data_IF_605675123655
#
_entry.id   IF_605675123655
#
_cell.length_a   1.000
_cell.length_b   1.000
_cell.length_c   1.000
_cell.angle_alpha   90.00
_cell.angle_beta   90.00
_cell.angle_gamma   90.00
#
_symmetry.space_group_name_H-M   'P 1'
#
loop_
_entity.id
_entity.type
_entity.pdbx_description
1 polymer ?
#
# COMPACT_ATOMS: atom_id res chain seq x y z
N UNK A 1 19.43 -1.60 28.06
CA UNK A 1 19.00 -1.30 26.59
C UNK A 1 17.98 -2.48 26.37
N UNK A 2 16.72 -2.09 25.24
CA UNK A 2 16.39 -3.27 24.91
C UNK A 2 17.25 -3.87 23.69
N UNK A 3 17.38 -4.84 23.83
CA UNK A 3 17.96 -5.77 22.62
C UNK A 3 17.06 -6.94 22.03
N UNK A 4 17.26 -6.80 20.78
CA UNK A 4 16.21 -7.36 19.40
C UNK A 4 17.20 -8.89 19.34
N UNK A 5 16.87 -10.09 20.48
CA UNK A 5 18.05 -11.01 20.33
C UNK A 5 19.01 -11.21 19.78
N UNK A 6 19.72 -10.10 20.65
CA UNK A 6 21.52 -9.77 20.53
C UNK A 6 21.69 -8.55 19.39
N UNK A 7 20.36 -7.78 19.10
CA UNK A 7 20.83 -6.67 18.39
C UNK A 7 20.49 -5.54 18.88
N UNK A 8 21.43 -4.57 19.29
CA UNK A 8 20.74 -3.29 19.93
C UNK A 8 19.79 -2.46 19.06
N UNK A 9 18.70 -1.97 20.10
CA UNK A 9 17.71 -1.20 19.39
C UNK A 9 18.08 0.39 18.94
N UNK A 10 18.73 0.74 18.06
CA UNK A 10 19.89 2.16 18.00
C UNK A 10 18.76 2.87 16.90
N UNK A 11 19.31 4.32 17.14
CA UNK A 11 18.92 5.25 16.30
C UNK A 11 19.41 4.97 14.88
N UNK A 12 20.65 5.00 15.56
CA UNK A 12 21.77 5.07 14.27
C UNK A 12 21.88 3.49 13.14
N UNK A 13 22.05 3.46 11.93
CA UNK A 13 22.30 2.44 11.31
C UNK A 13 23.28 1.89 11.77
N UNK A 14 22.81 0.10 11.07
CA UNK A 14 24.39 -0.77 11.36
C UNK A 14 25.22 -0.59 10.48
N UNK A 15 26.22 -0.53 10.14
CA UNK A 15 27.18 -1.01 9.44
C UNK A 15 28.25 -1.76 9.51
N UNK A 16 27.86 -2.47 8.05
CA UNK A 16 27.72 -3.83 7.41
C UNK A 16 29.25 -4.23 6.64
N UNK A 17 30.46 -4.48 7.16
CA UNK A 17 31.60 -5.15 6.68
C UNK A 17 31.96 -6.07 6.86
N UNK A 18 33.50 -6.48 6.46
CA UNK A 18 33.78 -7.37 6.18
C UNK A 18 34.00 -8.58 7.59
N UNK A 19 33.90 -7.61 8.34
CA UNK A 19 34.10 -8.38 9.97
C UNK A 19 32.47 -8.73 10.59
N UNK A 20 31.66 -8.35 10.00
CA UNK A 20 30.15 -8.46 10.65
C UNK A 20 29.24 -8.85 9.90
N UNK A 21 30.20 -9.40 7.89
CA UNK A 21 28.63 -9.53 7.18
C UNK A 21 27.71 -10.59 7.32
N UNK A 22 28.43 -11.56 8.26
CA UNK A 22 27.49 -13.01 8.41
C UNK A 22 26.24 -12.99 9.17
N UNK A 23 26.52 -11.51 9.92
CA UNK A 23 25.11 -11.18 10.43
C UNK A 23 23.51 -10.76 9.45
N UNK A 24 24.43 -10.25 8.37
CA UNK A 24 23.74 -10.13 7.49
C UNK A 24 22.97 -11.64 6.39
N UNK A 25 24.09 -12.34 6.99
CA UNK A 25 23.98 -13.39 5.65
C UNK A 25 22.94 -14.72 6.65
N UNK A 26 22.55 -14.62 8.14
CA UNK A 26 22.15 -14.97 8.56
C UNK A 26 20.65 -14.99 8.48
N UNK A 27 20.34 -13.41 8.61
CA UNK A 27 19.48 -12.85 8.29
C UNK A 27 18.43 -13.68 6.81
N UNK A 28 19.56 -13.11 6.10
CA UNK A 28 19.32 -13.15 4.61
C UNK A 28 18.65 -14.73 4.20
N UNK A 29 19.72 -15.75 4.85
CA UNK A 29 19.02 -17.10 4.53
C UNK A 29 18.10 -17.66 5.19
N UNK A 30 17.34 -16.88 6.58
CA UNK A 30 16.33 -17.28 7.45
C UNK A 30 17.09 -18.14 8.63
N UNK A 31 18.47 -18.10 8.91
CA UNK A 31 19.00 -19.01 9.60
C UNK A 31 18.58 -18.16 11.28
N UNK A 32 18.57 -17.42 11.32
CA UNK A 32 18.11 -15.93 12.68
C UNK A 32 17.07 -15.21 11.82
N UNK A 33 16.07 -15.28 13.32
CA UNK A 33 15.11 -14.43 13.10
C UNK A 33 14.98 -13.52 14.27
N UNK A 34 14.74 -12.07 13.88
CA UNK A 34 14.63 -10.79 14.44
C UNK A 34 13.57 -10.60 15.07
N UNK A 35 12.98 -9.58 16.34
CA UNK A 35 11.28 -9.24 16.28
C UNK A 35 11.09 -8.44 15.38
N UNK A 36 12.50 -7.31 15.08
CA UNK A 36 11.90 -6.38 14.64
C UNK A 36 11.93 -6.66 12.80
N UNK A 37 11.52 -6.21 11.69
CA UNK A 37 11.90 -6.28 10.50
C UNK A 37 13.19 -5.85 10.07
N UNK A 38 14.23 -6.05 9.47
CA UNK A 38 15.31 -5.39 9.05
C UNK A 38 15.49 -4.74 7.20
N UNK A 39 15.60 -3.51 7.30
CA UNK A 39 15.82 -3.09 6.18
C UNK A 39 17.28 -2.88 6.02
N UNK A 40 17.56 -3.41 4.60
CA UNK A 40 19.16 -3.29 4.12
C UNK A 40 19.75 -2.81 3.08
N UNK A 41 20.59 -1.90 3.05
CA UNK A 41 20.81 -1.13 1.72
C UNK A 41 22.17 -1.01 1.49
N UNK A 42 22.36 -1.74 0.37
CA UNK A 42 23.37 -2.14 -0.38
C UNK A 42 23.93 -0.77 -1.36
N UNK A 43 25.19 -0.54 -1.47
CA UNK A 43 26.03 0.29 -1.89
C UNK A 43 25.65 0.58 -3.51
N UNK A 44 25.76 2.05 -4.20
CA UNK A 44 26.00 1.53 -5.51
C UNK A 44 27.23 1.22 -6.20
N UNK A 45 27.25 1.08 -7.58
CA UNK A 45 28.58 0.67 -8.38
C UNK A 45 29.58 1.78 -8.12
N UNK A 46 29.31 3.07 -7.64
CA UNK A 46 29.83 4.11 -7.42
C UNK A 46 30.54 4.71 -5.99
N UNK A 47 30.44 3.10 -5.55
CA UNK A 47 30.44 3.27 -3.79
C UNK A 47 29.75 4.56 -2.71
N UNK A 48 28.08 4.58 -3.23
CA UNK A 48 27.33 5.76 -2.90
C UNK A 48 26.57 5.53 -2.01
N UNK A 49 25.59 5.60 -1.01
CA UNK A 49 24.28 5.16 -0.49
C UNK A 49 23.22 6.17 -1.14
N UNK A 50 21.93 4.98 -1.76
CA UNK A 50 21.05 5.74 -2.65
C UNK A 50 20.13 6.34 -1.76
N UNK A 51 20.20 6.13 -0.72
CA UNK A 51 19.01 7.05 0.03
C UNK A 51 19.92 7.73 1.63
N UNK A 52 18.93 9.02 2.43
CA UNK A 52 19.98 9.29 3.32
C UNK A 52 19.45 8.55 4.34
N UNK A 53 20.23 7.29 4.81
CA UNK A 53 20.39 6.40 5.76
C UNK A 53 19.98 7.28 7.13
N UNK A 54 20.44 8.10 7.02
CA UNK A 54 20.51 9.08 8.46
C UNK A 54 18.99 9.22 8.91
N UNK A 55 18.27 10.08 7.70
CA UNK A 55 16.67 10.20 8.19
C UNK A 55 15.85 8.93 8.36
N UNK A 56 16.11 7.25 7.47
CA UNK A 56 15.62 6.78 7.51
C UNK A 56 15.90 6.06 8.51
N UNK A 57 16.84 5.51 9.21
CA UNK A 57 17.21 4.78 10.67
C UNK A 57 16.46 5.89 11.64
N UNK A 58 16.07 7.12 11.36
CA UNK A 58 15.80 8.09 12.94
C UNK A 58 14.55 8.10 12.72
N UNK A 59 13.51 8.11 11.11
CA UNK A 59 11.79 7.40 11.19
C UNK A 59 11.69 6.14 11.32
N UNK A 60 12.77 5.15 11.03
CA UNK A 60 12.38 3.93 11.71
C UNK A 60 13.04 3.18 13.24
N UNK A 61 13.14 4.20 14.22
CA UNK A 61 13.82 3.60 15.10
C UNK A 61 12.66 3.13 15.92
N UNK A 62 13.18 2.17 16.40
CA UNK A 62 11.67 0.87 17.01
C UNK A 62 11.33 0.33 16.69
N UNK A 63 11.11 0.73 15.32
CA UNK A 63 9.83 -0.13 14.41
C UNK A 63 10.82 -0.89 13.35
N UNK A 64 12.21 -0.55 13.34
CA UNK A 64 12.92 -1.50 12.36
C UNK A 64 14.29 -1.09 12.18
N UNK A 65 15.12 -2.39 12.08
CA UNK A 65 16.49 -2.13 12.19
C UNK A 65 17.18 -1.87 11.10
N UNK A 66 18.22 -1.04 10.44
CA UNK A 66 18.67 -0.55 9.36
C UNK A 66 20.07 -0.63 8.87
N UNK A 67 20.32 -1.92 8.19
CA UNK A 67 21.48 -2.61 7.98
C UNK A 67 22.19 -1.81 6.86
N UNK A 68 23.52 -1.30 6.59
CA UNK A 68 24.21 -0.51 5.54
C UNK A 68 25.27 -1.38 4.77
N UNK A 69 25.47 -1.20 3.71
CA UNK A 69 26.67 -2.17 3.16
C UNK A 69 27.65 -0.92 3.04
N UNK A 70 28.84 -0.80 4.26
CA UNK A 70 30.00 0.15 4.26
C UNK A 70 30.84 0.49 2.65
N UNK A 71 31.37 -0.68 2.51
CA UNK A 71 32.43 -0.81 1.27
C UNK A 71 31.58 -1.51 -0.12
N UNK A 72 31.51 -1.12 -1.17
CA UNK A 72 30.94 -1.62 -2.20
C UNK A 72 32.16 -3.30 -2.67
N UNK A 73 33.40 -3.48 -2.14
CA UNK A 73 34.27 -4.54 -2.26
C UNK A 73 33.37 -5.63 -1.33
N UNK A 74 32.76 -5.43 0.19
CA UNK A 74 32.33 -6.32 0.11
C UNK A 74 31.12 -7.35 -0.21
N UNK A 75 30.63 -6.44 -1.68
CA UNK A 75 30.08 -6.83 -2.39
C UNK A 75 29.57 -8.25 -3.38
N UNK A 76 30.55 -8.98 -3.28
CA UNK A 76 30.99 -10.13 -4.36
C UNK A 76 31.13 -11.26 -2.98
N UNK A 77 31.68 -10.66 -2.12
CA UNK A 77 31.64 -11.27 -0.68
C UNK A 77 30.20 -11.97 -0.13
N UNK A 78 29.82 -11.27 0.20
CA UNK A 78 27.90 -11.18 0.29
C UNK A 78 27.27 -12.00 -0.05
N UNK A 79 27.53 -11.54 -1.72
CA UNK A 79 26.86 -12.52 -3.16
C UNK A 79 26.98 -13.96 -2.97
N UNK A 80 28.50 -13.91 -2.72
CA UNK A 80 28.45 -15.77 -2.76
C UNK A 80 28.11 -16.02 -1.10
N UNK A 81 27.79 -15.91 -0.77
CA UNK A 81 27.85 -16.65 1.19
C UNK A 81 25.83 -16.00 1.10
N UNK A 82 25.21 -15.54 0.05
CA UNK A 82 23.90 -15.56 -0.21
C UNK A 82 23.30 -16.06 -1.28
N UNK A 83 24.07 -16.68 -1.96
CA UNK A 83 23.63 -17.17 -3.23
C UNK A 83 23.07 -16.40 -4.14
N UNK A 84 23.17 -14.82 -4.58
CA UNK A 84 22.61 -14.04 -4.93
C UNK A 84 21.32 -13.33 -4.61
N UNK A 85 20.59 -14.44 -3.73
CA UNK A 85 19.34 -13.85 -2.62
C UNK A 85 19.57 -12.50 -2.31
N UNK A 86 20.80 -11.55 -2.10
CA UNK A 86 20.92 -10.34 -1.38
C UNK A 86 20.38 -9.39 -2.34
N UNK A 87 20.02 -7.99 -1.66
CA UNK A 87 20.00 -6.98 -2.63
C UNK A 87 21.64 -6.58 -2.95
N UNK A 88 22.02 -5.70 -4.03
CA UNK A 88 23.61 -5.44 -4.66
C UNK A 88 22.89 -4.35 -5.78
N UNK A 89 23.91 -3.40 -5.97
CA UNK A 89 24.24 -2.29 -6.91
C UNK A 89 23.16 -1.01 -6.11
N UNK A 90 23.12 -0.64 -5.07
CA UNK A 90 22.25 0.60 -4.78
C UNK A 90 20.57 -0.14 -4.46
N UNK A 91 19.94 -1.24 -4.36
CA UNK A 91 18.84 -2.18 -4.30
C UNK A 91 18.92 -2.35 -2.90
N UNK A 92 17.71 -1.93 -2.85
CA UNK A 92 17.50 -2.14 -0.96
C UNK A 92 16.64 -3.15 -0.50
N UNK A 93 16.57 -4.24 0.41
CA UNK A 93 16.01 -5.21 1.03
C UNK A 93 15.03 -4.93 2.19
N UNK A 94 13.69 -5.40 1.95
CA UNK A 94 13.32 -5.29 3.04
C UNK A 94 13.08 -6.88 3.75
N UNK A 95 13.53 -6.82 4.66
CA UNK A 95 13.31 -8.85 5.55
C UNK A 95 12.06 -8.57 6.23
N UNK A 96 10.92 -9.39 6.73
CA UNK A 96 10.36 -9.28 7.47
C UNK A 96 10.35 -10.60 8.56
N UNK A 97 9.45 -10.79 9.67
CA UNK A 97 9.80 -11.65 10.77
C UNK A 97 9.28 -13.27 10.41
N UNK A 98 8.36 -12.98 9.15
CA UNK A 98 7.22 -14.14 9.09
C UNK A 98 7.11 -14.54 7.30
N UNK A 99 7.38 -16.18 7.38
CA UNK A 99 7.97 -16.90 5.88
C UNK A 99 6.26 -16.02 4.85
N UNK A 100 5.40 -16.04 5.96
CA UNK A 100 4.44 -16.07 5.13
C UNK A 100 4.06 -14.33 3.84
N UNK A 101 5.16 -13.69 4.25
CA UNK A 101 5.74 -12.48 3.78
C UNK A 101 7.13 -12.17 2.57
N UNK A 102 6.73 -13.16 1.68
CA UNK A 102 8.17 -12.95 0.74
C UNK A 102 9.01 -11.55 1.17
N UNK A 103 10.03 -11.62 1.02
CA UNK A 103 10.95 -10.24 0.93
C UNK A 103 10.54 -9.55 0.30
N UNK A 104 10.57 -8.39 0.34
CA UNK A 104 10.40 -7.23 -0.47
C UNK A 104 11.95 -6.29 -1.21
N UNK A 105 11.97 -6.52 -2.46
CA UNK A 105 13.12 -6.19 -3.16
C UNK A 105 12.76 -4.38 -3.50
N UNK A 106 13.22 -3.63 -3.27
CA UNK A 106 12.94 -2.25 -3.87
C UNK A 106 14.57 -1.87 -4.83
N UNK A 107 13.96 -1.66 -5.87
CA UNK A 107 15.23 -1.21 -6.92
C UNK A 107 15.01 0.66 -6.72
N UNK A 108 16.09 1.18 -6.62
CA UNK A 108 16.70 2.51 -6.72
C UNK A 108 17.36 2.92 -7.79
N UNK A 109 16.50 3.43 -8.54
CA UNK A 109 17.23 4.06 -9.73
C UNK A 109 17.93 5.44 -9.88
N UNK A 110 18.82 5.55 -10.71
CA UNK A 110 19.90 6.94 -10.13
C UNK A 110 18.73 8.31 -10.73
N UNK A 111 17.45 8.25 -10.80
CA UNK A 111 16.55 9.26 -11.29
C UNK A 111 15.57 9.36 -10.56
N UNK A 112 15.46 8.44 -9.27
CA UNK A 112 14.26 8.36 -8.58
C UNK A 112 14.33 9.44 -7.08
N UNK A 113 13.82 10.75 -6.51
CA UNK A 113 13.97 11.22 -5.48
C UNK A 113 14.16 9.93 -3.89
N UNK A 114 15.22 10.34 -3.89
CA UNK A 114 15.96 9.51 -2.45
C UNK A 114 14.68 9.98 -1.63
N UNK A 115 14.19 11.34 -1.19
CA UNK A 115 13.26 11.45 -0.39
C UNK A 115 12.21 10.71 -0.31
N UNK A 116 11.60 10.63 -1.49
CA UNK A 116 10.24 9.71 -1.73
C UNK A 116 10.87 8.42 -1.50
N UNK A 117 11.64 7.61 -2.29
CA UNK A 117 11.92 6.43 -1.75
C UNK A 117 12.03 5.48 -0.28
N UNK A 118 12.69 6.74 -0.08
CA UNK A 118 12.93 6.48 1.64
C UNK A 118 11.34 6.43 2.45
N UNK A 119 10.33 7.33 2.51
CA UNK A 119 8.75 8.08 2.55
C UNK A 119 8.30 6.32 2.65
N UNK A 120 8.25 5.86 1.56
CA UNK A 120 7.49 5.03 0.78
C UNK A 120 8.61 3.19 1.47
N UNK A 121 9.81 3.34 1.89
CA UNK A 121 10.08 1.90 2.49
C UNK A 121 9.41 2.98 4.35
N UNK A 122 9.41 3.52 4.86
CA UNK A 122 9.06 3.86 6.32
C UNK A 122 7.71 3.82 6.17
N UNK A 123 6.85 4.16 5.30
CA UNK A 123 5.50 3.87 5.24
C UNK A 123 4.79 2.09 4.66
N UNK A 124 5.49 1.32 4.07
CA UNK A 124 5.68 -0.01 3.96
C UNK A 124 5.70 -0.78 5.22
N UNK A 125 6.60 -0.60 6.45
CA UNK A 125 6.99 -0.93 7.53
C UNK A 125 6.20 -0.74 8.36
N UNK A 126 5.63 0.17 8.68
CA UNK A 126 4.34 1.01 9.65
C UNK A 126 3.06 0.10 9.12
N UNK A 127 3.09 -0.13 7.81
CA UNK A 127 1.93 -1.03 7.61
C UNK A 127 2.10 -2.37 7.96
N UNK A 128 2.80 -3.03 7.80
CA UNK A 128 3.45 -4.55 7.97
C UNK A 128 3.02 -4.46 9.38
N UNK A 129 3.85 -3.38 10.10
CA UNK A 129 3.66 -3.79 11.92
C UNK A 129 2.19 -3.17 12.27
N UNK A 130 1.56 -2.39 11.83
CA UNK A 130 0.29 -2.55 12.16
C UNK A 130 -1.06 -3.47 11.70
N UNK A 131 -0.14 -4.57 10.87
CA UNK A 131 -0.90 -5.32 10.69
C UNK A 131 -0.47 -6.53 10.82
N UNK A 132 0.34 -6.68 12.05
CA UNK A 132 0.59 -7.54 12.79
C UNK A 132 -0.15 -8.09 14.09
N UNK A 133 -1.10 -9.14 14.29
CA UNK A 133 -2.22 -9.44 14.98
C UNK A 133 -1.69 -9.22 16.32
N UNK A 134 -1.97 -8.62 17.29
CA UNK A 134 -1.81 -8.92 18.95
C UNK A 134 -2.40 -9.88 19.32
N UNK A 135 -2.15 -10.72 19.94
CA UNK A 135 -2.56 -12.19 20.74
C UNK A 135 -4.00 -11.61 21.53
N UNK A 136 -5.00 -12.45 21.12
CA UNK A 136 -6.25 -11.94 22.09
C UNK A 136 -6.34 -11.89 22.83
N UNK A 137 -5.40 -12.46 24.26
CA UNK A 137 -5.37 -12.28 25.58
C UNK A 137 -4.83 -11.09 25.52
N UNK A 138 -3.75 -10.56 24.55
CA UNK A 138 -3.01 -9.18 25.07
C UNK A 138 -3.73 -8.25 24.90
N UNK A 139 -5.23 -8.41 24.42
CA UNK A 139 -6.09 -6.65 24.43
C UNK A 139 -7.24 -6.99 25.68
N UNK A 140 -7.60 -5.88 26.04
CA UNK A 140 -8.06 -5.30 27.49
C UNK A 140 -10.09 -6.53 26.89
N UNK A 141 -10.15 -6.63 25.87
CA UNK A 141 -11.54 -7.70 25.75
C UNK A 141 -11.15 -8.81 25.76
N UNK A 142 -9.72 -9.64 25.40
CA UNK A 142 -9.66 -10.60 26.08
C UNK A 142 -9.63 -10.68 27.48
N UNK A 143 -8.87 -9.94 27.81
CA UNK A 143 -8.94 -10.10 29.64
C UNK A 143 -9.93 -9.93 30.23
N UNK A 144 -10.41 -9.14 29.75
CA UNK A 144 -12.44 -8.67 30.61
C UNK A 144 -13.41 -9.84 30.25
N UNK A 145 -13.05 -10.72 29.32
CA UNK A 145 -14.01 -12.17 28.51
C UNK A 145 -13.06 -13.37 29.38
N UNK A 146 -11.98 -13.54 29.82
CA UNK A 146 -11.53 -14.51 30.62
C UNK A 146 -11.75 -14.48 31.91
N UNK A 147 -11.74 -13.10 32.37
CA UNK A 147 -12.28 -12.81 33.78
C UNK A 147 -13.88 -12.53 34.08
N UNK A 148 -14.62 -12.72 33.05
CA UNK A 148 -16.18 -12.86 33.31
C UNK A 148 -16.34 -14.33 32.78
N UNK A 149 -15.82 -15.04 32.19
CA UNK A 149 -15.45 -16.25 32.20
C UNK A 149 -15.41 -17.12 32.91
N UNK A 150 -14.47 -17.05 34.29
CA UNK A 150 -14.38 -17.71 35.38
C UNK A 150 -15.01 -17.22 36.76
N UNK A 151 -15.84 -15.87 36.69
CA UNK A 151 -16.69 -15.35 37.42
C UNK A 151 -17.73 -16.07 37.45
N UNK A 152 -18.44 -16.59 35.84
CA UNK A 152 -19.55 -17.29 35.72
C UNK A 152 -19.56 -18.72 36.06
N UNK A 153 -18.29 -19.08 35.66
CA UNK A 153 -18.38 -21.05 36.47
C UNK A 153 -18.25 -20.84 37.73
N UNK A 154 -17.65 -19.54 38.56
CA UNK A 154 -17.62 -19.76 39.88
C UNK A 154 -19.26 -19.57 40.29
N UNK A 155 -19.76 -18.82 40.02
CA UNK A 155 -21.40 -18.34 39.98
C UNK A 155 -21.82 -19.65 39.83
N UNK A 156 -21.99 -20.37 39.06
CA UNK A 156 -22.43 -21.66 38.50
C UNK A 156 -22.62 -22.93 39.20
N UNK A 157 -20.87 -22.98 39.66
CA UNK A 157 -20.76 -23.76 40.79
C UNK A 157 -21.39 -23.84 42.47
N UNK A 158 -21.29 -22.56 42.57
CA UNK A 158 -21.93 -22.22 44.03
C UNK A 158 -22.95 -22.47 43.98
N UNK A 159 -24.18 -21.77 42.52
CA UNK A 159 -25.52 -22.01 42.77
C UNK A 159 -25.89 -23.44 42.10
N UNK A 160 -25.32 -24.15 41.79
CA UNK A 160 -25.70 -25.71 41.68
C UNK A 160 -25.44 -26.35 43.40
N UNK A 161 -24.64 -26.08 43.75
CA UNK A 161 -24.61 -26.06 45.20
C UNK A 161 -25.39 -25.77 46.07
N UNK A 162 -25.94 -24.46 46.04
CA UNK A 162 -27.01 -24.10 46.46
C UNK A 162 -28.92 -24.59 46.38
N UNK A 163 -28.45 -25.11 44.77
CA UNK A 163 -30.13 -25.68 44.40
C UNK A 163 -30.46 -27.16 45.55
N UNK A 164 -29.30 -27.78 45.96
CA UNK A 164 -29.65 -28.34 46.67
C UNK A 164 -30.61 -28.29 48.18
N UNK A 165 -31.00 -27.18 48.34
CA UNK A 165 -31.49 -26.71 50.00
C UNK A 165 -32.67 -26.29 49.55
N UNK A 166 -33.74 -25.71 48.71
CA UNK A 166 -34.99 -25.59 49.28
C UNK A 166 -36.16 -25.43 47.55
N UNK A 167 -36.61 -25.98 48.35
CA UNK A 167 -38.19 -26.35 47.31
C UNK A 167 -39.29 -24.95 46.96
N UNK A 168 -39.17 -23.78 47.53
CA UNK A 168 -39.97 -22.76 47.33
C UNK A 168 -39.26 -21.40 46.29
N UNK A 169 -38.64 -22.49 45.18
CA UNK A 169 -37.71 -21.56 44.68
C UNK A 169 -37.92 -21.64 43.31
N UNK A 170 -38.71 -23.00 42.91
CA UNK A 170 -38.90 -23.65 41.27
C UNK A 170 -39.57 -22.18 40.42
N UNK A 171 -40.42 -21.28 40.87
CA UNK A 171 -41.03 -20.52 39.69
C UNK A 171 -40.37 -19.34 39.43
N UNK A 172 -39.39 -18.55 40.61
CA UNK A 172 -38.46 -17.71 40.42
C UNK A 172 -37.18 -18.41 39.63
N UNK A 173 -36.83 -20.14 40.03
CA UNK A 173 -35.78 -20.26 39.07
C UNK A 173 -36.33 -20.30 37.41
N UNK A 174 -37.32 -20.96 37.08
CA UNK A 174 -38.02 -21.05 36.02
C UNK A 174 -38.17 -19.80 35.22
N UNK A 175 -38.44 -18.84 35.55
CA UNK A 175 -38.11 -17.63 35.21
C UNK A 175 -37.13 -16.92 35.02
N UNK A 176 -35.94 -17.08 35.90
CA UNK A 176 -34.28 -16.65 35.28
C UNK A 176 -33.87 -17.83 34.96
N UNK A 177 -33.96 -19.14 34.85
CA UNK A 177 -33.76 -19.84 33.80
C UNK A 177 -33.97 -19.60 32.42
N UNK A 178 -35.28 -18.92 32.17
CA UNK A 178 -35.94 -18.74 30.82
C UNK A 178 -35.09 -17.06 30.63
N UNK A 179 -34.95 -16.56 31.18
CA UNK A 179 -33.94 -15.42 30.79
C UNK A 179 -32.47 -15.46 30.33
N UNK A 180 -32.11 -16.52 31.31
CA UNK A 180 -30.66 -17.24 30.86
C UNK A 180 -30.27 -17.96 29.67
N UNK A 181 -31.18 -18.83 29.38
CA UNK A 181 -31.33 -19.04 28.07
C UNK A 181 -31.61 -18.35 27.08
N UNK A 182 -32.57 -17.27 27.14
CA UNK A 182 -32.57 -16.16 26.28
C UNK A 182 -31.19 -15.22 25.97
N UNK A 183 -31.04 -15.09 27.05
CA UNK A 183 -29.64 -14.24 27.27
C UNK A 183 -28.37 -15.06 26.06
N UNK A 184 -28.23 -16.18 26.80
CA UNK A 184 -27.50 -17.41 26.39
C UNK A 184 -27.46 -17.62 24.44
N UNK A 185 -28.92 -17.46 24.17
CA UNK A 185 -28.98 -17.69 22.71
C UNK A 185 -29.06 -16.45 22.02
N UNK A 186 -29.09 -15.07 22.53
CA UNK A 186 -28.63 -13.75 22.51
C UNK A 186 -27.17 -13.68 22.42
N UNK A 187 -26.62 -14.16 23.31
CA UNK A 187 -25.12 -13.88 23.11
C UNK A 187 -24.49 -14.76 22.15
N UNK A 188 -25.04 -16.51 21.64
CA UNK A 188 -24.17 -16.91 20.54
C UNK A 188 -24.67 -16.65 19.36
N UNK A 189 -26.19 -16.05 19.34
CA UNK A 189 -26.30 -15.32 17.84
C UNK A 189 -25.51 -13.85 17.67
N UNK A 190 -25.12 -13.11 18.83
CA UNK A 190 -23.54 -12.06 18.53
C UNK A 190 -22.48 -12.43 18.15
N UNK A 191 -22.17 -13.66 19.14
CA UNK A 191 -21.19 -14.73 18.59
C UNK A 191 -20.94 -15.17 17.10
N UNK A 192 -21.91 -15.57 16.69
CA UNK A 192 -22.44 -16.02 15.64
C UNK A 192 -22.46 -14.98 14.50
N UNK A 193 -23.23 -13.57 14.74
CA UNK A 193 -22.92 -12.46 13.66
C UNK A 193 -21.25 -11.94 13.48
N UNK A 194 -20.95 -11.48 15.06
CA UNK A 194 -19.22 -11.19 15.24
C UNK A 194 -18.78 -12.30 14.41
N UNK A 195 -19.01 -13.55 14.09
CA UNK A 195 -17.99 -14.42 13.49
C UNK A 195 -18.26 -14.69 11.91
N UNK A 196 -19.44 -14.15 11.31
CA UNK A 196 -19.80 -14.10 10.48
C UNK A 196 -19.51 -13.11 9.48
N UNK A 197 -19.42 -11.68 10.48
CA UNK A 197 -18.75 -10.54 10.01
C UNK A 197 -17.30 -10.95 9.88
N UNK A 198 -16.64 -11.19 10.83
CA UNK A 198 -14.69 -11.47 10.82
C UNK A 198 -14.83 -12.22 9.60
N UNK A 199 -15.75 -13.35 9.39
CA UNK A 199 -15.18 -14.27 8.26
C UNK A 199 -15.89 -12.98 6.87
N UNK A 200 -16.49 -12.27 6.54
CA UNK A 200 -17.08 -11.64 5.26
C UNK A 200 -15.20 -10.27 6.04
N UNK A 201 -14.97 -9.77 6.80
CA UNK A 201 -13.74 -9.15 6.91
C UNK A 201 -12.12 -10.06 6.43
N UNK A 202 -12.54 -11.12 6.72
CA UNK A 202 -11.10 -11.89 6.46
C UNK A 202 -11.62 -12.37 4.69
N UNK A 203 -12.82 -12.77 4.63
CA UNK A 203 -12.63 -12.76 2.95
C UNK A 203 -12.75 -11.52 1.71
N UNK A 204 -13.18 -9.77 2.85
CA UNK A 204 -13.02 -9.04 2.09
C UNK A 204 -11.29 -7.81 2.33
N UNK A 205 -10.74 -9.14 2.85
CA UNK A 205 -9.24 -8.67 3.55
C UNK A 205 -8.78 -9.57 2.08
N UNK A 206 -9.06 -11.05 2.11
CA UNK A 206 -8.45 -11.84 1.18
C UNK A 206 -8.53 -11.41 -0.37
N UNK A 207 -10.00 -10.87 -0.72
CA UNK A 207 -10.28 -10.35 -1.34
C UNK A 207 -9.50 -9.24 -2.56
N UNK A 208 -9.59 -8.21 -1.09
CA UNK A 208 -8.45 -6.99 -1.57
C UNK A 208 -6.70 -7.57 -1.52
N UNK A 209 -6.21 -8.34 -0.47
CA UNK A 209 -5.18 -9.39 -0.86
C UNK A 209 -4.79 -9.71 -1.52
N UNK A 210 -5.86 -10.97 -2.37
CA UNK A 210 -5.97 -10.93 -4.28
C UNK A 210 -6.27 -9.80 -4.90
N UNK A 211 -6.52 -8.56 -5.00
CA UNK A 211 -6.52 -7.31 -5.51
C UNK A 211 -5.47 -6.29 -5.35
N UNK A 212 -4.22 -6.92 -3.94
CA UNK A 212 -3.55 -6.22 -3.85
C UNK A 212 -1.93 -6.54 -3.83
N UNK A 213 -2.30 -7.98 -2.87
CA UNK A 213 -1.34 -9.41 -2.47
C UNK A 213 -1.14 -10.36 -3.31
N UNK A 214 -1.67 -10.56 -5.21
CA UNK A 214 -1.02 -10.74 -6.42
C UNK A 214 0.07 -9.66 -6.85
N UNK A 215 0.99 -9.67 -5.85
CA UNK A 215 2.59 -9.72 -6.88
C UNK A 215 2.78 -10.60 -7.71
N UNK A 216 1.56 -10.92 -8.51
CA UNK A 216 1.97 -11.35 -10.16
C UNK A 216 1.24 -10.36 -11.50
N UNK A 217 0.71 -8.70 -10.27
CA UNK A 217 0.43 -8.40 -11.86
C UNK A 217 1.48 -8.05 -12.52
N UNK A 218 1.66 -8.55 -13.36
CA UNK A 218 2.11 -8.40 -15.11
C UNK A 218 3.18 -7.30 -14.77
N UNK A 219 3.13 -5.77 -14.76
CA UNK A 219 3.55 -5.21 -13.83
C UNK A 219 3.27 -4.48 -12.66
N UNK A 220 4.61 -3.71 -11.77
CA UNK A 220 4.11 -2.90 -10.64
C UNK A 220 3.47 -1.33 -10.27
N UNK A 221 2.48 -0.99 -9.88
CA UNK A 221 1.85 -0.55 -10.10
C UNK A 221 1.96 1.18 -9.78
N UNK A 222 3.60 1.74 -9.54
CA UNK A 222 4.40 2.58 -8.82
C UNK A 222 3.60 3.32 -8.08
N UNK A 223 4.33 4.34 -7.10
CA UNK A 223 4.06 5.32 -6.60
C UNK A 223 3.04 6.20 -6.52
N UNK A 224 3.05 6.80 -7.52
CA UNK A 224 2.23 7.99 -8.26
C UNK A 224 0.42 7.77 -7.77
N UNK A 225 -0.37 8.64 -7.50
CA UNK A 225 -1.48 8.37 -6.86
C UNK A 225 -2.41 8.07 -8.45
N UNK A 226 -3.38 7.62 -8.26
CA UNK A 226 -4.67 7.42 -9.32
C UNK A 226 -5.52 8.74 -8.99
N UNK A 227 -6.09 9.59 -10.15
CA UNK A 227 -6.84 10.72 -10.02
C UNK A 227 -8.19 9.78 -10.50
N UNK A 228 -8.17 8.95 -10.93
CA UNK A 228 -9.78 8.33 -11.67
C UNK A 228 -9.37 7.14 -11.54
N UNK A 229 -10.19 6.22 -11.20
CA UNK A 229 -10.19 4.63 -11.19
C UNK A 229 -9.63 3.93 -12.72
N UNK A 230 -8.80 2.84 -12.94
CA UNK A 230 -7.95 2.34 -14.11
C UNK A 230 -7.28 3.56 -14.90
N UNK A 231 -7.05 4.54 -14.41
CA UNK A 231 -6.03 5.78 -14.98
C UNK A 231 -5.13 5.02 -15.27
N UNK A 232 -3.69 4.71 -14.40
CA UNK A 232 -2.60 3.87 -14.81
C UNK A 232 -2.79 2.33 -16.10
N UNK A 233 -3.81 1.91 -16.02
CA UNK A 233 -3.44 0.77 -16.60
C UNK A 233 -4.51 1.08 -18.51
N UNK A 234 -5.65 2.04 -18.35
CA UNK A 234 -5.12 2.99 -19.53
C UNK A 234 -4.40 3.57 -20.01
N UNK A 235 -3.53 4.31 -19.23
CA UNK A 235 -2.18 5.13 -20.08
C UNK A 235 -1.55 3.84 -20.43
N UNK A 236 -0.85 2.78 -19.88
CA UNK A 236 0.24 1.63 -20.30
C UNK A 236 -0.55 0.96 -21.01
N UNK A 237 -1.77 0.64 -21.32
CA UNK A 237 -2.23 0.15 -22.08
C UNK A 237 -2.51 1.07 -23.56
N UNK A 238 -2.43 2.40 -23.51
CA UNK A 238 -2.76 3.17 -24.61
C UNK A 238 -0.85 3.15 -25.33
N UNK A 239 0.46 3.35 -24.24
CA UNK A 239 1.54 3.29 -24.97
C UNK A 239 1.78 1.73 -25.36
N UNK A 240 1.70 0.51 -25.01
CA UNK A 240 1.26 -0.10 -25.34
C UNK A 240 0.78 -0.43 -26.55
N UNK A 241 -0.01 0.18 -27.13
CA UNK A 241 -0.52 -0.19 -28.34
C UNK A 241 -0.51 1.22 -29.61
N UNK A 242 -0.19 2.16 -29.12
CA UNK A 242 1.15 3.35 -29.85
C UNK A 242 2.28 2.37 -30.33
N UNK A 243 2.77 1.94 -29.63
CA UNK A 243 4.26 1.10 -29.32
C UNK A 243 3.93 -0.05 -30.81
N UNK A 244 2.79 -0.71 -30.85
CA UNK A 244 2.68 -1.72 -31.84
C UNK A 244 2.62 -0.82 -33.46
N UNK A 245 2.47 0.15 -33.46
CA UNK A 245 2.08 1.07 -34.75
C UNK A 245 3.51 0.83 -35.94
N UNK A 246 4.88 1.11 -34.96
CA UNK A 246 6.28 1.53 -35.10
C UNK A 246 6.88 0.02 -35.15
N UNK A 247 6.12 -1.30 -34.87
CA UNK A 247 6.80 -2.36 -34.51
C UNK A 247 6.97 -3.23 -35.87
N UNK A 248 8.05 -3.58 -36.36
CA UNK A 248 8.69 -4.58 -37.43
C UNK A 248 7.66 -5.80 -37.29
N UNK A 249 7.18 -6.36 -38.17
CA UNK A 249 6.36 -8.08 -38.36
C UNK A 249 6.68 -9.00 -38.12
N UNK A 250 6.18 -9.76 -37.42
CA UNK A 250 6.67 -11.68 -37.22
C UNK A 250 7.67 -11.06 -36.14
N UNK A 251 8.14 -10.32 -34.84
CA UNK A 251 9.01 -10.49 -33.97
C UNK A 251 8.04 -10.73 -32.75
N UNK A 252 8.58 -11.76 -31.81
CA UNK A 252 8.48 -12.24 -30.91
C UNK A 252 7.70 -10.87 -30.08
N UNK A 253 8.62 -9.80 -30.04
CA UNK A 253 7.96 -8.61 -28.91
C UNK A 253 6.71 -8.10 -29.68
N UNK A 254 6.50 -7.90 -30.94
CA UNK A 254 4.88 -7.59 -31.58
C UNK A 254 4.11 -8.66 -30.58
N UNK A 255 4.16 -10.20 -31.08
CA UNK A 255 3.28 -10.89 -30.73
C UNK A 255 2.80 -11.06 -29.18
N UNK A 256 3.88 -11.03 -28.36
CA UNK A 256 3.81 -10.53 -26.56
C UNK A 256 2.96 -9.34 -26.38
N UNK A 257 3.12 -8.18 -26.86
CA UNK A 257 2.39 -6.79 -26.63
C UNK A 257 1.01 -7.11 -27.29
N UNK A 258 1.03 -7.46 -28.56
CA UNK A 258 -0.51 -7.40 -29.25
C UNK A 258 -1.23 -8.78 -28.28
N UNK A 259 -0.92 -9.36 -28.05
CA UNK A 259 -1.47 -10.58 -27.01
C UNK A 259 -1.93 -9.98 -25.66
N UNK A 260 -0.85 -9.08 -25.06
CA UNK A 260 -1.36 -8.43 -23.49
C UNK A 260 -2.59 -7.54 -24.18
N UNK A 261 -2.29 -6.28 -25.16
CA UNK A 261 -3.24 -5.56 -25.35
C UNK A 261 -4.73 -6.64 -26.04
N UNK A 262 -4.55 -7.29 -26.47
CA UNK A 262 -5.91 -7.86 -26.87
C UNK A 262 -6.80 -8.74 -25.65
N UNK A 263 -5.94 -9.08 -24.86
CA UNK A 263 -6.64 -9.31 -23.46
C UNK A 263 -7.03 -8.74 -22.27
N UNK A 264 -7.06 -7.45 -22.72
CA UNK A 264 -7.30 -6.50 -21.51
C UNK A 264 -8.17 -5.59 -22.53
N UNK A 265 -9.65 -5.77 -21.90
CA UNK A 265 -10.34 -4.62 -22.79
C UNK A 265 -10.01 -3.12 -22.37
N UNK A 266 -9.57 -2.32 -23.40
CA UNK A 266 -9.92 -1.28 -23.82
C UNK A 266 -10.80 -0.46 -22.85
N UNK A 267 -10.89 -0.45 -22.23
CA UNK A 267 -12.10 1.05 -21.25
C UNK A 267 -11.40 2.33 -21.89
N UNK A 268 -12.11 2.74 -23.13
CA UNK A 268 -12.38 4.11 -23.52
C UNK A 268 -12.44 5.05 -22.69
N UNK A 269 -11.93 5.37 -21.65
CA UNK A 269 -12.18 5.94 -20.73
C UNK A 269 -11.48 7.17 -20.91
N UNK A 270 -10.22 6.86 -21.52
CA UNK A 270 -9.40 8.19 -22.06
C UNK A 270 -9.48 9.03 -23.29
N UNK A 271 -10.46 8.40 -24.39
CA UNK A 271 -10.76 9.14 -25.29
C UNK A 271 -11.75 9.60 -25.25
N UNK A 272 -12.78 9.00 -24.28
CA UNK A 272 -13.84 9.41 -24.00
C UNK A 272 -13.96 10.99 -23.11
N UNK A 273 -12.94 10.99 -22.41
CA UNK A 273 -12.45 11.94 -21.76
C UNK A 273 -11.59 13.25 -22.62
N UNK A 274 -10.93 12.62 -23.80
CA UNK A 274 -10.18 13.76 -24.52
C UNK A 274 -11.29 14.53 -25.59
N UNK A 275 -12.47 13.32 -25.95
CA UNK A 275 -13.69 13.83 -26.68
C UNK A 275 -14.46 14.94 -25.94
N UNK A 276 -14.78 14.56 -24.57
CA UNK A 276 -15.30 15.74 -23.69
C UNK A 276 -14.77 16.70 -23.50
N UNK A 277 -13.39 16.72 -23.50
CA UNK A 277 -12.84 18.10 -23.41
C UNK A 277 -12.54 18.70 -24.58
N UNK A 278 -12.35 18.26 -25.64
CA UNK A 278 -12.52 19.03 -27.35
C UNK A 278 -13.89 19.07 -27.43
N UNK A 279 -15.14 18.71 -26.64
CA UNK A 279 -16.13 19.12 -27.16
C UNK A 279 -16.47 20.91 -26.12
N UNK A 280 -16.25 20.33 -24.80
CA UNK A 280 -15.98 21.60 -23.98
C UNK A 280 -15.11 22.96 -24.02
N UNK A 281 -14.17 22.50 -24.65
CA UNK A 281 -12.88 23.61 -25.18
C UNK A 281 -12.80 24.14 -26.52
N UNK A 282 -13.72 23.38 -27.38
CA UNK A 282 -13.25 24.01 -28.56
C UNK A 282 -13.64 25.12 -29.01
N UNK A 283 -15.13 25.27 -29.01
CA UNK A 283 -15.81 26.43 -29.18
C UNK A 283 -16.02 27.36 -27.91
N UNK A 284 -15.27 27.12 -26.85
CA UNK A 284 -15.45 28.15 -26.09
C UNK A 284 -15.31 29.52 -25.88
N UNK A 285 -16.51 30.18 -25.42
CA UNK A 285 -16.71 31.78 -25.22
C UNK A 285 -16.30 31.99 -23.81
N UNK A 286 -15.91 32.19 -23.22
CA UNK A 286 -15.25 32.20 -21.75
C UNK A 286 -16.28 30.83 -21.13
N UNK A 287 -15.64 31.12 -19.30
CA UNK A 287 -16.08 30.09 -18.36
C UNK A 287 -16.87 30.31 -17.64
N UNK A 288 -18.74 29.59 -18.47
CA UNK A 288 -19.63 29.89 -17.99
C UNK A 288 -20.12 29.02 -16.38
N UNK A 289 -20.99 29.17 -15.62
CA UNK A 289 -21.16 28.43 -14.54
C UNK A 289 -21.23 26.93 -14.95
N UNK A 290 -21.82 26.75 -15.94
CA UNK A 290 -21.82 25.21 -16.50
C UNK A 290 -20.67 24.48 -17.24
N UNK A 291 -19.80 25.31 -17.58
CA UNK A 291 -18.40 24.94 -18.37
C UNK A 291 -17.39 24.50 -17.01
N UNK A 292 -17.49 25.25 -16.06
CA UNK A 292 -16.94 25.39 -14.57
C UNK A 292 -17.39 24.14 -13.72
N UNK A 293 -18.68 23.65 -13.83
CA UNK A 293 -19.31 22.58 -13.44
C UNK A 293 -18.58 21.19 -14.04
N UNK A 294 -18.92 21.07 -15.28
CA UNK A 294 -18.66 20.31 -16.05
C UNK A 294 -17.09 19.93 -16.18
N UNK A 295 -15.73 21.47 -16.45
CA UNK A 295 -14.41 21.36 -16.15
C UNK A 295 -14.13 20.34 -14.55
N UNK A 296 -15.26 20.54 -13.51
CA UNK A 296 -14.69 20.46 -12.47
C UNK A 296 -14.91 18.52 -12.03
N UNK A 297 -16.35 18.04 -12.75
CA UNK A 297 -16.41 17.03 -13.08
C UNK A 297 -15.53 16.07 -13.45
N UNK A 298 -14.01 16.55 -14.44
CA UNK A 298 -13.51 16.47 -14.89
C UNK A 298 -11.83 16.16 -14.18
N UNK A 299 -11.93 17.03 -13.27
CA UNK A 299 -11.56 16.92 -11.96
C UNK A 299 -10.33 18.66 -12.44
N UNK A 300 -10.74 19.30 -12.89
CA UNK A 300 -10.23 20.79 -13.26
C UNK A 300 -10.61 21.60 -12.08
N UNK A 301 -9.75 22.63 -11.44
CA UNK A 301 -9.93 23.89 -10.69
C UNK A 301 -9.99 24.50 -11.25
N UNK A 302 -10.70 25.76 -11.44
CA UNK A 302 -10.35 27.09 -11.81
C UNK A 302 -10.39 28.08 -11.05
N UNK A 303 -8.97 28.39 -11.48
CA UNK A 303 -8.87 30.11 -11.05
C UNK A 303 -9.12 31.27 -11.76
N UNK A 304 -9.21 32.62 -11.16
CA UNK A 304 -9.00 33.93 -12.18
C UNK A 304 -7.92 34.15 -11.94
N UNK A 305 -6.80 34.46 -13.06
CA UNK A 305 -5.52 34.97 -12.90
C UNK A 305 -5.34 36.81 -13.99
N UNK A 306 -5.68 37.17 -13.68
CA UNK A 306 -6.38 39.11 -14.49
C UNK A 306 -7.02 38.37 -15.64
N UNK A 307 -6.44 38.43 -17.23
CA UNK A 307 -7.12 38.46 -18.23
C UNK A 307 -7.28 36.72 -18.56
N UNK A 308 -6.49 35.69 -18.00
CA UNK A 308 -6.55 34.52 -17.96
C UNK A 308 -7.09 33.60 -17.07
N UNK A 309 -7.88 32.12 -16.83
CA UNK A 309 -7.82 31.34 -16.46
C UNK A 309 -6.70 30.54 -15.97
N UNK A 310 -6.77 29.81 -15.03
CA UNK A 310 -5.68 29.38 -14.28
C UNK A 310 -6.49 27.57 -14.15
N UNK A 311 -6.07 26.58 -14.92
CA UNK A 311 -6.70 25.09 -15.17
C UNK A 311 -6.04 24.63 -14.22
N UNK A 312 -6.27 23.91 -12.47
CA UNK A 312 -4.97 22.83 -11.74
C UNK A 312 -5.78 21.47 -12.02
N UNK A 313 -5.07 20.60 -12.70
CA UNK A 313 -5.91 19.35 -12.55
C UNK A 313 -5.65 18.93 -11.28
N UNK A 314 -6.65 17.82 -10.44
CA UNK A 314 -7.07 17.68 -9.30
C UNK A 314 -5.97 18.58 -8.56
N UNK A 315 -5.71 19.96 -8.05
CA UNK A 315 -5.65 20.22 -7.25
C UNK A 315 -3.76 20.29 -7.07
N UNK A 316 -3.06 19.78 -8.36
CA UNK A 316 -1.35 19.38 -8.47
C UNK A 316 -1.22 20.57 -9.18
N UNK A 317 -0.21 21.26 -8.33
CA UNK A 317 0.34 22.33 -9.56
C UNK A 317 1.23 22.15 -10.55
N UNK A 318 1.13 20.61 -10.47
CA UNK A 318 2.85 20.45 -11.60
C UNK A 318 1.44 20.52 -13.23
N UNK A 319 -0.01 19.92 -12.88
CA UNK A 319 -0.74 19.74 -14.35
C UNK A 319 -1.56 21.54 -14.28
N UNK A 320 -0.78 22.81 -14.09
CA UNK A 320 -1.20 23.96 -14.98
C UNK A 320 -1.79 24.26 -16.10
N UNK A 321 -2.42 24.60 -16.44
CA UNK A 321 -2.93 25.19 -17.85
C UNK A 321 -3.67 26.47 -18.08
N UNK A 322 -2.77 27.93 -18.66
CA UNK A 322 -3.50 29.25 -18.59
C UNK A 322 -3.78 29.00 -19.97
N UNK A 323 -5.54 29.28 -19.84
CA UNK A 323 -6.55 29.97 -20.95
C UNK A 323 -6.96 31.03 -21.07
N UNK A 324 -7.31 31.86 -22.11
CA UNK A 324 -7.80 33.29 -21.85
C UNK A 324 -9.09 33.65 -21.82
N UNK A 325 -9.65 34.55 -20.96
CA UNK A 325 -11.12 34.49 -20.59
C UNK A 325 -11.79 34.96 -21.96
N UNK A 326 -10.92 35.61 -22.80
CA UNK A 326 -11.86 35.55 -24.22
C UNK A 326 -10.93 35.05 -25.24
N UNK A 327 -10.82 34.09 -25.91
CA UNK A 327 -10.20 33.57 -26.87
C UNK A 327 -11.08 34.79 -28.16
N UNK A 328 -9.59 35.41 -29.13
CA UNK A 328 -9.73 35.76 -29.71
C UNK A 328 -9.41 35.23 -31.20
N UNK A 329 -8.36 34.28 -30.82
CA UNK A 329 -8.17 32.98 -31.87
C UNK A 329 -8.87 32.04 -31.95
N UNK A 330 -9.71 31.79 -33.26
CA UNK A 330 -10.63 30.35 -33.67
C UNK A 330 -9.77 29.03 -32.85
N UNK A 331 -8.48 29.31 -33.10
CA UNK A 331 -7.09 27.88 -33.02
C UNK A 331 -6.87 28.08 -31.36
N UNK A 332 -7.00 29.08 -30.63
CA UNK A 332 -7.14 28.93 -29.09
C UNK A 332 -7.77 28.12 -28.08
N UNK A 333 -8.95 27.46 -28.69
CA UNK A 333 -9.35 26.54 -28.16
C UNK A 333 -8.57 25.24 -28.36
N UNK A 334 -8.75 25.12 -29.26
CA UNK A 334 -7.60 23.36 -30.24
C UNK A 334 -6.69 23.54 -29.48
N UNK A 335 -5.89 24.77 -29.27
CA UNK A 335 -4.28 24.51 -28.79
C UNK A 335 -4.54 24.12 -27.00
N UNK A 336 -5.19 24.71 -26.46
CA UNK A 336 -5.79 24.72 -25.13
C UNK A 336 -6.26 23.21 -24.92
N UNK A 337 -6.86 22.43 -25.78
CA UNK A 337 -7.20 21.01 -25.54
C UNK A 337 -5.79 20.04 -26.06
N UNK A 338 -5.18 20.50 -26.94
CA UNK A 338 -3.66 19.87 -27.80
C UNK A 338 -2.92 20.28 -26.08
N UNK A 339 -2.85 21.06 -25.09
CA UNK A 339 -2.12 20.98 -24.27
C UNK A 339 -2.60 20.70 -23.07
N UNK A 340 -3.78 20.39 -22.97
CA UNK A 340 -4.51 19.69 -21.46
C UNK A 340 -3.95 18.03 -22.03
N UNK A 341 -4.21 17.52 -23.94
CA UNK A 341 -3.83 16.52 -23.53
C UNK A 341 -2.69 15.63 -24.21
N UNK A 342 -1.43 16.66 -23.77
CA UNK A 342 -0.26 16.93 -23.19
C UNK A 342 0.11 16.55 -22.01
N UNK A 343 -0.30 17.52 -21.07
CA UNK A 343 -0.12 17.32 -20.01
C UNK A 343 -0.79 16.51 -19.16
N UNK A 344 -1.91 15.84 -18.83
CA UNK A 344 -2.78 15.22 -18.42
C UNK A 344 -3.44 13.58 -18.96
N UNK A 345 -3.68 13.68 -20.15
CA UNK A 345 -4.06 12.67 -20.84
C UNK A 345 -2.89 12.13 -21.99
#
# INVERSE_FOLDING_TARGET
MLDDNNLPITMNPYWINDENYQMLVEVINGAKVYDLPIVYVSKTFLNRTPIDVGKLSYALKGVAHVFVQEDVSSNDLIRSFCDDKNEYNGNIGIYYQTDMIQKKRRRVLEHFDPDVVSQSIVRDIIHYTNQQTIPYLYTWDGVLTSLFQDRFRSQKAKRAEAEKTKEETDEVLRVFSDEMNDLEEENKRLTSKLLDRENELEYYKNEFFNRQGVNEGFLSSGTEKEFFQGEKRAFVLSVLSDSLGGMSDKTRKKHIIQDIVQQNEIDDILNNRRDEIKRLLTDYKGINSKLKQELKKLGFVVSEDGTHYKLTYYNDNRYTIVMAKTPSDSRAGKNNVSEINKKVL
#
